data_IF_475449224594
#
_entry.id   IF_475449224594
#
_cell.length_a   1.000
_cell.length_b   1.000
_cell.length_c   1.000
_cell.angle_alpha   90.00
_cell.angle_beta   90.00
_cell.angle_gamma   90.00
#
_symmetry.space_group_name_H-M   'P 1'
#
loop_
_entity.id
_entity.type
_entity.pdbx_description
1 polymer ?
#
# COMPACT_ATOMS: atom_id res chain seq x y z
N UNK A 1 21.45 -19.72 16.99
CA UNK A 1 21.95 -19.85 15.82
C UNK A 1 21.07 -19.62 14.75
N UNK A 2 20.45 -19.67 14.36
CA UNK A 2 19.68 -19.79 12.89
C UNK A 2 19.01 -18.57 12.86
N UNK A 3 17.71 -18.02 14.08
CA UNK A 3 17.30 -16.88 13.88
C UNK A 3 17.75 -15.95 14.32
N UNK A 4 19.37 -15.35 14.69
CA UNK A 4 20.07 -14.50 14.39
C UNK A 4 20.78 -14.41 13.05
N UNK A 5 21.18 -14.99 12.53
CA UNK A 5 21.60 -15.12 11.59
C UNK A 5 20.33 -14.21 10.54
N UNK A 6 18.99 -14.70 10.17
CA UNK A 6 17.82 -14.55 9.34
C UNK A 6 17.68 -13.19 10.00
N UNK A 7 17.80 -12.51 11.36
CA UNK A 7 17.31 -11.02 11.99
C UNK A 7 18.38 -10.32 11.37
N UNK A 8 19.79 -11.00 11.36
CA UNK A 8 20.95 -9.67 11.04
C UNK A 8 20.60 -9.65 9.14
N UNK A 9 20.12 -10.49 8.71
CA UNK A 9 19.80 -10.70 7.51
C UNK A 9 19.04 -9.72 6.99
N UNK A 10 17.82 -9.20 7.60
CA UNK A 10 16.48 -8.60 7.17
C UNK A 10 16.79 -7.24 7.44
N UNK A 11 17.76 -7.50 8.83
CA UNK A 11 18.27 -5.86 9.00
C UNK A 11 19.23 -5.23 8.10
N UNK A 12 20.20 -5.78 7.48
CA UNK A 12 20.97 -5.69 6.38
C UNK A 12 20.72 -5.41 5.41
N UNK A 13 19.09 -6.02 4.90
CA UNK A 13 18.44 -6.17 3.85
C UNK A 13 17.37 -4.25 4.23
N UNK A 14 16.86 -4.12 5.08
CA UNK A 14 16.33 -2.54 5.58
C UNK A 14 17.44 -1.85 5.25
N UNK A 15 18.44 -1.51 6.00
CA UNK A 15 19.93 -0.50 5.68
C UNK A 15 19.86 -0.20 4.23
N UNK A 16 19.55 -1.42 3.18
CA UNK A 16 19.52 -1.40 2.13
C UNK A 16 18.20 -0.59 1.21
N UNK A 17 17.50 -0.43 1.96
CA UNK A 17 15.87 0.03 1.72
C UNK A 17 15.08 -0.95 0.78
N UNK A 18 15.43 -2.02 1.25
CA UNK A 18 14.76 -3.65 0.61
C UNK A 18 13.59 -3.83 2.01
N UNK A 19 12.67 -3.28 1.80
CA UNK A 19 11.73 -3.74 2.36
C UNK A 19 10.87 -5.16 2.21
N UNK A 20 11.28 -6.74 3.15
CA UNK A 20 10.54 -7.96 2.56
C UNK A 20 8.91 -7.71 2.89
N UNK A 21 8.09 -8.48 2.31
CA UNK A 21 6.89 -8.10 2.20
C UNK A 21 6.35 -7.95 0.84
N UNK A 22 5.26 -7.97 0.57
CA UNK A 22 3.82 -7.90 -0.51
C UNK A 22 3.93 -6.84 -0.67
N UNK A 23 4.61 -6.35 -1.96
CA UNK A 23 4.24 -4.51 -2.07
C UNK A 23 2.34 -4.31 -2.21
N UNK A 24 2.60 -2.91 -2.12
CA UNK A 24 1.57 -2.76 -2.02
C UNK A 24 0.63 -2.70 -3.54
N UNK A 25 -1.18 -3.07 -3.51
CA UNK A 25 -2.14 -3.39 -4.81
C UNK A 25 -2.10 -1.95 -5.10
N UNK A 26 -2.04 -0.71 -4.89
CA UNK A 26 -2.40 0.32 -4.96
C UNK A 26 -0.43 1.32 -5.04
N UNK A 27 0.12 1.52 -7.01
CA UNK A 27 0.92 2.97 -6.36
C UNK A 27 0.20 4.10 -5.76
N UNK A 28 1.41 5.00 -5.17
CA UNK A 28 1.40 6.35 -4.69
C UNK A 28 0.49 7.27 -5.36
N UNK A 29 0.92 7.03 -6.52
CA UNK A 29 -0.04 7.77 -7.71
C UNK A 29 -1.48 7.76 -7.54
N UNK A 30 -1.71 6.39 -7.83
CA UNK A 30 -3.18 5.89 -7.37
C UNK A 30 -4.46 6.22 -6.69
N UNK A 31 -3.38 6.27 -5.11
CA UNK A 31 -3.86 6.80 -4.05
C UNK A 31 -4.02 8.26 -3.71
N UNK A 32 -2.94 8.90 -4.48
CA UNK A 32 -3.29 10.70 -4.48
C UNK A 32 -4.13 10.70 -5.45
N UNK A 33 -4.40 10.14 -6.54
CA UNK A 33 -5.61 10.56 -7.45
C UNK A 33 -7.27 9.68 -6.69
N UNK A 34 -7.55 8.83 -6.12
CA UNK A 34 -8.43 8.22 -5.31
C UNK A 34 -8.78 9.34 -4.20
N UNK A 35 -7.50 9.87 -3.46
CA UNK A 35 -7.96 10.27 -2.47
C UNK A 35 -8.40 11.83 -2.97
N UNK A 36 -8.09 12.32 -3.73
CA UNK A 36 -8.57 14.06 -4.55
C UNK A 36 -10.01 13.39 -5.26
N UNK A 37 -10.11 12.36 -5.79
CA UNK A 37 -11.52 12.30 -6.39
C UNK A 37 -12.43 12.11 -4.93
N UNK A 38 -12.22 11.36 -3.97
CA UNK A 38 -13.27 11.14 -2.96
C UNK A 38 -13.05 12.27 -2.00
N UNK A 39 -12.56 13.02 -2.30
CA UNK A 39 -12.46 14.60 -1.25
C UNK A 39 -13.17 15.52 -2.04
N UNK A 40 -13.22 15.53 -3.15
CA UNK A 40 -14.28 16.11 -4.20
C UNK A 40 -15.79 16.14 -3.98
N UNK A 41 -15.88 14.52 -3.57
CA UNK A 41 -17.45 13.74 -3.73
C UNK A 41 -17.35 13.22 -5.26
N UNK A 42 -16.38 13.85 -6.12
CA UNK A 42 -16.46 12.99 -7.31
C UNK A 42 -16.92 11.69 -7.54
N UNK A 43 -16.08 10.81 -6.39
CA UNK A 43 -16.24 9.51 -6.57
C UNK A 43 -16.28 8.76 -5.41
N UNK A 44 -16.70 7.42 -5.31
CA UNK A 44 -17.05 6.42 -4.22
C UNK A 44 -15.59 5.47 -4.22
N UNK A 45 -15.74 5.48 -3.21
CA UNK A 45 -14.74 3.95 -2.61
C UNK A 45 -14.81 2.74 -3.10
N UNK A 46 -16.50 2.89 -3.33
CA UNK A 46 -16.63 1.32 -4.07
C UNK A 46 -16.61 1.66 -5.72
N UNK A 47 -16.69 2.65 -6.24
CA UNK A 47 -16.39 2.94 -7.86
C UNK A 47 -14.89 2.93 -7.94
N UNK A 48 -14.25 3.36 -6.98
CA UNK A 48 -13.03 3.44 -7.25
C UNK A 48 -12.22 1.80 -7.41
N UNK A 49 -12.73 0.91 -6.31
CA UNK A 49 -12.35 -0.03 -5.78
C UNK A 49 -12.96 -1.38 -7.32
N UNK A 50 -13.77 -0.91 -8.18
CA UNK A 50 -13.87 -1.53 -9.00
C UNK A 50 -13.28 -1.25 -10.30
N UNK A 51 -13.10 0.52 -10.44
CA UNK A 51 -11.94 1.12 -11.24
C UNK A 51 -10.53 0.43 -11.25
N UNK A 52 -10.00 0.22 -10.41
CA UNK A 52 -8.92 -0.32 -10.12
C UNK A 52 -8.59 -1.94 -10.03
N UNK A 53 -9.68 -2.40 -10.09
CA UNK A 53 -9.83 -3.99 -9.49
C UNK A 53 -9.53 -4.43 -8.99
N UNK A 54 -9.54 -3.62 -7.61
CA UNK A 54 -9.33 -3.75 -6.09
C UNK A 54 -10.42 -3.90 -5.16
N UNK A 55 -10.17 -4.50 -4.03
CA UNK A 55 -11.45 -4.80 -2.91
C UNK A 55 -11.54 -3.51 -2.07
N UNK A 56 -12.72 -3.39 -2.09
CA UNK A 56 -12.76 -1.70 -1.33
C UNK A 56 -12.20 -1.38 -0.15
N UNK A 57 -12.24 -2.59 0.98
CA UNK A 57 -10.97 -2.27 1.72
C UNK A 57 -9.43 -2.70 1.49
N UNK A 58 -9.02 -2.57 0.14
CA UNK A 58 -7.58 -2.28 -0.29
C UNK A 58 -7.71 -0.95 -0.28
N UNK A 59 -8.97 0.15 -0.71
CA UNK A 59 -9.29 1.05 -1.05
C UNK A 59 -8.99 1.89 0.31
N UNK A 60 -9.79 1.58 0.75
CA UNK A 60 -9.73 2.60 2.54
C UNK A 60 -8.59 2.58 3.13
N UNK A 61 -8.20 1.10 3.54
CA UNK A 61 -6.59 0.76 3.63
C UNK A 61 -5.64 1.72 3.36
N UNK A 62 -5.80 2.01 2.42
CA UNK A 62 -4.59 2.97 1.57
C UNK A 62 -4.89 4.39 1.71
N UNK A 63 -6.10 4.41 1.73
CA UNK A 63 -6.60 6.00 2.15
C UNK A 63 -5.53 6.44 3.43
N UNK A 64 -5.91 5.57 4.71
CA UNK A 64 -5.70 5.80 6.32
C UNK A 64 -4.54 5.37 6.35
N UNK A 65 -3.27 5.12 5.49
CA UNK A 65 -1.92 4.77 5.40
C UNK A 65 -1.46 6.62 5.02
N UNK A 66 -2.17 7.09 4.61
CA UNK A 66 -1.94 8.95 3.89
C UNK A 66 -1.66 9.61 4.35
#
# INVERSE_FOLDING_TARGET
LIIERTKAGLEAAKRRGKYPGRPPLLSSQQIKHAKRLIDRGEETTGSLATLFGVDRTTIWRALQKC
#
